data_IF_569804489797
#
_entry.id   IF_569804489797
#
_cell.length_a   1.000
_cell.length_b   1.000
_cell.length_c   1.000
_cell.angle_alpha   90.00
_cell.angle_beta   90.00
_cell.angle_gamma   90.00
#
_symmetry.space_group_name_H-M   'P 1'
#
loop_
_entity.id
_entity.type
_entity.pdbx_description
1 polymer ?
#
# COMPACT_ATOMS: atom_id res chain seq x y z
N UNK A 1 21.95 -14.69 7.20
CA UNK A 1 21.08 -13.96 6.51
C UNK A 1 20.92 -13.14 6.15
N UNK A 2 20.73 -12.78 4.29
CA UNK A 2 21.37 -11.42 3.87
C UNK A 2 19.61 -10.37 4.08
N UNK A 3 19.68 -9.06 4.24
CA UNK A 3 19.61 -7.90 4.55
C UNK A 3 17.97 -8.33 3.85
N UNK A 4 17.13 -7.92 4.21
CA UNK A 4 15.86 -8.48 3.85
C UNK A 4 15.40 -6.82 2.51
N UNK A 5 16.59 -5.67 2.94
CA UNK A 5 16.05 -4.40 2.76
C UNK A 5 17.35 -4.23 1.38
N UNK A 6 16.93 -3.50 0.26
CA UNK A 6 17.89 -3.40 -0.61
C UNK A 6 18.87 -2.34 -0.86
N UNK A 7 18.11 -1.03 0.01
CA UNK A 7 18.73 0.51 -0.69
C UNK A 7 18.88 1.06 0.49
N UNK A 8 18.25 0.30 1.70
CA UNK A 8 18.31 1.36 2.95
C UNK A 8 19.02 -0.24 4.10
N UNK A 9 19.17 0.54 5.12
CA UNK A 9 20.06 0.08 6.39
C UNK A 9 18.95 0.69 7.41
N UNK A 10 18.03 0.29 7.64
CA UNK A 10 16.96 0.52 8.86
C UNK A 10 17.69 0.34 9.75
N UNK A 11 17.01 0.93 11.35
CA UNK A 11 17.86 0.70 12.34
C UNK A 11 16.88 -0.74 12.82
N UNK A 12 17.81 -1.36 13.89
CA UNK A 12 17.22 -2.63 14.20
C UNK A 12 15.88 -2.48 15.41
N UNK A 13 14.04 -3.00 15.21
CA UNK A 13 13.51 -2.71 15.83
C UNK A 13 13.74 -2.68 17.39
N UNK A 14 14.69 -3.62 17.60
CA UNK A 14 14.93 -3.42 19.62
C UNK A 14 15.43 -1.77 19.48
N UNK A 15 16.18 -1.32 19.02
CA UNK A 15 16.59 0.41 19.42
C UNK A 15 15.30 1.35 19.09
N UNK A 16 14.33 0.63 18.48
CA UNK A 16 13.12 1.94 17.94
C UNK A 16 12.52 2.60 19.91
N UNK A 17 12.60 3.76 19.64
CA UNK A 17 12.09 4.31 20.96
C UNK A 17 10.91 5.18 20.68
N UNK A 18 9.86 5.72 21.20
CA UNK A 18 8.37 7.12 21.03
C UNK A 18 7.51 5.98 19.90
N UNK A 19 7.05 6.43 19.50
CA UNK A 19 6.07 5.91 18.35
C UNK A 19 6.23 4.88 17.41
N UNK A 20 7.60 4.58 16.99
CA UNK A 20 8.23 3.87 16.05
C UNK A 20 8.32 2.47 17.21
N UNK A 21 8.76 2.64 18.53
CA UNK A 21 8.33 1.46 19.33
C UNK A 21 7.34 1.27 19.62
N UNK A 22 6.24 1.80 19.48
CA UNK A 22 4.58 1.62 20.08
C UNK A 22 4.09 1.06 18.91
N UNK A 23 4.32 1.30 17.35
CA UNK A 23 3.98 0.55 16.00
C UNK A 23 4.76 -0.77 15.82
N UNK A 24 5.75 -1.14 16.74
CA UNK A 24 6.33 -2.15 17.12
C UNK A 24 5.45 -2.92 17.72
N UNK A 25 5.08 -2.56 18.63
CA UNK A 25 4.33 -3.48 19.96
C UNK A 25 3.21 -4.34 19.70
N UNK A 26 2.62 -2.50 18.54
CA UNK A 26 1.25 -2.67 18.01
C UNK A 26 1.28 -4.43 16.94
N UNK A 27 2.43 -4.18 16.07
CA UNK A 27 2.87 -5.03 15.16
C UNK A 27 2.79 -6.62 16.01
N UNK A 28 3.65 -6.65 17.16
CA UNK A 28 3.86 -7.79 17.58
C UNK A 28 2.59 -8.44 18.32
N UNK A 29 1.83 -7.55 18.91
CA UNK A 29 0.14 -7.32 19.47
C UNK A 29 -0.58 -8.11 18.38
N UNK A 30 -1.03 -7.78 17.60
CA UNK A 30 -2.30 -7.52 15.83
C UNK A 30 -1.36 -9.04 15.45
N UNK A 31 -0.43 -8.85 14.74
CA UNK A 31 0.38 -10.22 13.68
C UNK A 31 0.97 -11.26 14.27
N UNK A 32 1.52 -11.28 15.52
CA UNK A 32 2.77 -11.90 15.79
C UNK A 32 3.88 -12.00 15.34
N UNK A 33 4.35 -10.77 14.53
CA UNK A 33 5.35 -10.61 14.16
C UNK A 33 6.76 -9.98 14.22
N UNK A 34 7.43 -10.30 15.42
CA UNK A 34 8.48 -9.37 15.74
C UNK A 34 9.62 -8.84 14.53
N UNK A 35 9.46 -9.06 13.64
CA UNK A 35 9.66 -8.48 12.28
C UNK A 35 9.16 -8.19 10.99
N UNK A 36 8.38 -6.98 10.62
CA UNK A 36 7.53 -6.85 9.49
C UNK A 36 8.62 -5.72 8.78
N UNK A 37 9.25 -6.55 7.61
CA UNK A 37 9.99 -5.56 6.53
C UNK A 37 9.72 -4.89 6.25
N UNK A 38 8.50 -4.27 5.64
CA UNK A 38 7.34 -3.52 4.87
C UNK A 38 7.29 -2.50 5.97
N UNK A 39 7.19 -2.54 7.17
CA UNK A 39 7.31 -1.55 8.14
C UNK A 39 8.53 -0.86 8.33
N UNK A 40 9.36 -2.01 8.68
CA UNK A 40 10.25 -1.69 9.64
C UNK A 40 11.07 -0.51 8.04
N UNK A 41 11.35 -1.08 6.72
CA UNK A 41 11.92 -0.08 6.05
C UNK A 41 10.83 1.14 6.21
N UNK A 42 10.25 1.80 6.60
CA UNK A 42 9.65 2.74 6.89
C UNK A 42 10.35 3.96 7.79
N UNK A 43 10.65 2.88 8.78
CA UNK A 43 11.58 3.45 10.08
C UNK A 43 12.09 4.48 9.81
N UNK A 44 12.42 4.65 8.93
CA UNK A 44 13.66 5.97 8.35
C UNK A 44 12.94 7.06 8.23
N UNK A 45 11.17 7.03 7.91
CA UNK A 45 10.51 7.97 8.19
C UNK A 45 9.07 8.24 9.28
N UNK A 46 9.79 8.37 10.18
CA UNK A 46 8.47 7.71 11.57
C UNK A 46 7.20 8.20 11.30
N UNK A 47 6.63 9.38 11.09
CA UNK A 47 5.66 9.81 10.52
C UNK A 47 4.79 8.61 9.31
N UNK A 48 5.80 7.95 8.48
CA UNK A 48 5.45 7.74 7.43
C UNK A 48 4.95 6.70 7.84
N UNK A 49 6.50 5.31 9.00
CA UNK A 49 5.78 4.19 9.69
C UNK A 49 4.29 4.39 9.85
N UNK A 50 4.06 5.25 11.08
CA UNK A 50 2.98 5.62 12.03
C UNK A 50 1.98 5.53 11.46
N UNK A 51 1.90 6.13 10.15
CA UNK A 51 0.39 6.76 9.31
C UNK A 51 0.27 5.23 8.71
N UNK A 52 1.46 4.58 8.02
CA UNK A 52 1.16 3.44 6.95
C UNK A 52 0.57 2.21 8.26
N UNK A 53 1.27 1.98 9.60
CA UNK A 53 0.21 1.00 10.27
C UNK A 53 -1.24 1.11 10.80
N UNK A 54 -1.43 2.55 10.78
CA UNK A 54 -2.94 3.12 11.39
C UNK A 54 -3.63 2.65 10.17
N UNK A 55 -3.48 3.18 8.97
CA UNK A 55 -4.40 2.98 7.71
C UNK A 55 -4.23 1.58 7.82
N UNK A 56 -3.35 0.71 8.06
CA UNK A 56 -3.26 -0.98 7.51
C UNK A 56 -4.17 -1.38 8.47
N UNK A 57 -4.06 -1.22 9.93
CA UNK A 57 -4.53 -2.20 10.74
C UNK A 57 -6.25 -1.49 10.84
N UNK A 58 -7.17 -0.03 10.72
CA UNK A 58 -7.97 0.47 10.68
C UNK A 58 -9.13 -0.45 9.64
N UNK A 59 -8.08 -0.39 8.21
CA UNK A 59 -8.86 -1.43 7.45
C UNK A 59 -9.06 -2.55 7.14
N UNK A 60 -7.60 -3.34 7.34
CA UNK A 60 -7.13 -4.45 7.25
C UNK A 60 -7.77 -5.34 8.25
N UNK A 61 -7.06 -5.29 10.03
CA UNK A 61 -7.68 -5.89 10.96
C UNK A 61 -9.02 -5.44 11.62
N UNK A 62 -8.57 -4.32 12.16
CA UNK A 62 -10.50 -3.46 12.99
C UNK A 62 -11.83 -3.84 11.81
N UNK A 63 -12.56 -3.68 13.09
CA UNK A 63 -13.77 -3.27 11.92
C UNK A 63 -14.37 -4.47 12.35
N UNK A 64 -15.86 -4.58 11.12
CA UNK A 64 -16.81 -5.23 10.95
C UNK A 64 -16.57 -6.59 10.09
N UNK A 65 -16.18 -6.45 8.79
CA UNK A 65 -16.26 -6.80 7.72
C UNK A 65 -14.91 -8.02 7.87
N UNK A 66 -15.59 -9.18 7.63
CA UNK A 66 -14.41 -10.73 7.71
C UNK A 66 -13.19 -10.36 7.08
N UNK A 67 -11.98 -10.49 7.77
CA UNK A 67 -10.89 -10.27 7.74
C UNK A 67 -10.10 -10.87 6.73
N UNK A 68 -10.83 -12.14 5.78
CA UNK A 68 -10.32 -13.59 5.14
C UNK A 68 -10.76 -12.51 3.86
N UNK A 69 -12.04 -12.03 3.53
CA UNK A 69 -12.46 -11.14 2.70
C UNK A 69 -11.58 -10.04 2.33
N UNK A 70 -11.24 -9.14 3.45
CA UNK A 70 -10.07 -8.36 3.04
C UNK A 70 -9.01 -8.47 2.45
N UNK A 71 -8.36 -9.63 3.42
CA UNK A 71 -7.16 -10.52 2.80
C UNK A 71 -7.35 -10.46 1.19
N UNK A 72 -8.29 -11.16 0.53
CA UNK A 72 -8.72 -11.34 -0.69
C UNK A 72 -8.88 -10.40 -1.55
N UNK A 73 -9.21 -9.38 -1.00
CA UNK A 73 -9.02 -7.57 -1.50
C UNK A 73 -7.32 -7.17 -2.37
N UNK A 74 -6.77 -7.57 -0.58
CA UNK A 74 -5.40 -7.30 -0.62
C UNK A 74 -4.74 -8.23 -1.56
N UNK A 75 -4.67 -9.41 -1.60
CA UNK A 75 -4.34 -10.34 -2.82
C UNK A 75 -4.60 -9.95 -4.12
N UNK A 76 -5.69 -9.26 -4.28
CA UNK A 76 -6.03 -8.82 -5.88
C UNK A 76 -5.18 -7.91 -6.16
N UNK A 77 -5.02 -6.68 -5.26
CA UNK A 77 -4.04 -5.61 -5.55
C UNK A 77 -2.68 -6.08 -5.61
N UNK A 78 -2.48 -6.95 -4.38
CA UNK A 78 -0.71 -7.52 -4.86
C UNK A 78 -0.60 -8.25 -6.31
N UNK A 79 -1.44 -9.60 -6.78
CA UNK A 79 -1.35 -9.07 -8.26
C UNK A 79 -1.45 -8.36 -9.09
N UNK A 80 -2.04 -7.74 -9.17
CA UNK A 80 -2.28 -6.41 -9.80
C UNK A 80 -1.01 -5.18 -9.82
N UNK A 81 0.12 -4.94 -8.62
CA UNK A 81 0.86 -4.35 -8.56
C UNK A 81 2.13 -4.90 -8.34
N UNK A 82 2.98 -4.41 -9.80
CA UNK A 82 3.98 -5.07 -10.49
C UNK A 82 4.92 -5.24 -9.33
N UNK A 83 5.34 -6.86 -9.44
CA UNK A 83 6.74 -7.25 -8.48
C UNK A 83 6.21 -7.67 -7.09
N UNK A 84 5.22 -7.19 -6.64
CA UNK A 84 4.28 -7.51 -5.22
C UNK A 84 4.13 -8.96 -4.80
N UNK A 85 4.14 -9.72 -5.38
CA UNK A 85 3.70 -10.92 -5.39
C UNK A 85 4.50 -11.52 -4.59
N UNK A 86 6.04 -11.19 -5.51
CA UNK A 86 8.08 -12.16 -5.22
C UNK A 86 7.81 -11.49 -3.90
N UNK A 87 7.51 -10.57 -3.03
CA UNK A 87 7.53 -9.96 -1.68
C UNK A 87 6.71 -9.86 -0.92
N UNK A 88 5.41 -10.87 -1.16
CA UNK A 88 4.37 -10.76 -0.61
C UNK A 88 4.53 -11.32 0.73
N UNK A 89 5.14 -12.03 0.98
CA UNK A 89 5.47 -12.78 2.51
C UNK A 89 5.59 -11.63 3.30
N UNK A 90 6.46 -10.37 2.46
CA UNK A 90 6.77 -9.51 4.09
C UNK A 90 5.75 -8.25 4.39
N UNK A 91 4.44 -8.92 3.35
CA UNK A 91 3.31 -7.93 3.66
C UNK A 91 2.30 -8.43 5.04
N UNK A 92 0.97 -7.55 5.57
CA UNK A 92 0.49 -7.73 6.97
C UNK A 92 -0.50 -8.82 6.30
N UNK A 93 -1.06 -8.91 5.10
CA UNK A 93 -2.44 -10.12 4.97
C UNK A 93 -2.02 -11.26 5.29
N UNK A 94 -1.06 -12.16 5.16
CA UNK A 94 -0.50 -13.06 5.24
C UNK A 94 -0.22 -13.57 6.45
N UNK A 95 -0.30 -13.02 7.29
CA UNK A 95 -0.47 -13.26 8.69
C UNK A 95 -1.44 -12.75 10.01
N UNK A 96 -3.06 -12.27 8.84
CA UNK A 96 -3.91 -11.84 9.82
C UNK A 96 -4.93 -13.17 9.96
N UNK A 97 -5.88 -13.42 10.79
CA UNK A 97 -6.70 -14.30 10.26
C UNK A 97 -7.00 -14.58 8.97
N UNK A 98 -7.30 -15.36 8.77
CA UNK A 98 -7.94 -15.43 6.77
C UNK A 98 -6.84 -15.71 6.08
N UNK A 99 -5.43 -15.25 6.21
CA UNK A 99 -4.34 -15.34 5.52
C UNK A 99 -3.95 -16.39 4.52
N UNK A 100 -4.47 -17.35 5.03
CA UNK A 100 -4.27 -18.83 3.93
C UNK A 100 -5.18 -18.54 2.91
N UNK A 101 -5.98 -17.75 2.76
CA UNK A 101 -7.27 -17.70 1.58
C UNK A 101 -5.92 -16.58 0.73
N UNK A 102 -5.32 -15.24 1.39
CA UNK A 102 -4.55 -14.53 0.89
C UNK A 102 -3.18 -15.64 0.04
N UNK A 103 -2.87 -16.58 0.42
CA UNK A 103 -1.64 -17.12 0.38
C UNK A 103 -2.17 -18.16 -0.85
N UNK A 104 -3.21 -18.77 -0.48
CA UNK A 104 -3.57 -19.54 -2.05
C UNK A 104 -4.32 -18.84 -2.66
N UNK A 105 -4.92 -17.83 -2.51
CA UNK A 105 -5.05 -16.75 -3.97
C UNK A 105 -3.34 -16.45 -4.56
N UNK A 106 -2.45 -16.15 -4.03
CA UNK A 106 -1.31 -15.61 -4.75
C UNK A 106 -0.26 -16.97 -4.86
N UNK A 107 -0.53 -18.40 -4.56
CA UNK A 107 0.10 -19.28 -4.68
C UNK A 107 -0.52 -20.07 -6.05
N UNK A 108 -2.07 -20.38 -6.33
CA UNK A 108 -2.38 -20.66 -7.00
C UNK A 108 -2.66 -19.87 -8.97
N UNK A 109 -2.10 -18.78 -8.98
CA UNK A 109 -2.04 -18.28 -9.88
C UNK A 109 -3.69 -17.95 -10.96
N UNK A 110 -4.50 -19.04 -10.27
CA UNK A 110 -6.09 -18.40 -10.71
C UNK A 110 -7.10 -18.25 -9.72
N UNK A 111 -8.41 -18.16 -10.11
CA UNK A 111 -9.36 -17.69 -9.49
C UNK A 111 -9.74 -18.70 -8.29
N UNK A 112 -10.19 -18.03 -7.08
CA UNK A 112 -10.98 -19.15 -6.32
C UNK A 112 -12.02 -19.78 -6.71
N UNK A 113 -12.12 -21.39 -6.05
CA UNK A 113 -13.16 -22.25 -6.47
C UNK A 113 -14.47 -21.13 -6.06
N UNK A 114 -14.28 -20.71 -4.56
CA UNK A 114 -15.60 -20.31 -4.35
C UNK A 114 -15.90 -18.92 -5.09
N UNK A 115 -16.74 -19.09 -5.38
CA UNK A 115 -17.51 -17.63 -6.76
C UNK A 115 -17.69 -15.82 -5.76
N UNK A 116 -17.78 -15.93 -4.53
CA UNK A 116 -17.69 -14.69 -3.66
C UNK A 116 -16.28 -14.40 -3.58
N UNK A 117 -15.47 -15.17 -3.46
CA UNK A 117 -13.67 -14.85 -3.35
C UNK A 117 -13.36 -14.55 -4.08
N UNK A 118 -13.65 -15.36 -5.81
CA UNK A 118 -13.21 -14.66 -7.13
C UNK A 118 -13.58 -13.48 -7.05
N UNK A 119 -14.63 -13.03 -7.00
CA UNK A 119 -15.02 -11.78 -7.00
C UNK A 119 -14.77 -10.52 -6.26
N UNK A 120 -14.33 -10.90 -4.93
CA UNK A 120 -13.48 -9.60 -4.12
C UNK A 120 -12.32 -9.92 -4.66
N UNK A 121 -11.19 -11.53 -5.19
CA UNK A 121 -9.48 -10.95 -5.75
C UNK A 121 -10.06 -10.84 -7.16
N UNK A 122 -11.39 -10.44 -7.91
CA UNK A 122 -11.57 -9.77 -9.08
C UNK A 122 -11.67 -8.61 -8.94
N UNK A 123 -12.28 -7.88 -8.23
CA UNK A 123 -12.28 -6.57 -7.86
C UNK A 123 -11.27 -6.04 -7.39
N UNK A 124 -10.46 -6.58 -6.17
CA UNK A 124 -8.86 -5.97 -5.64
C UNK A 124 -7.79 -5.70 -6.92
N UNK A 125 -8.16 -6.78 -8.02
CA UNK A 125 -7.08 -6.86 -9.00
C UNK A 125 -7.20 -5.62 -10.10
N UNK A 126 -8.91 -5.37 -10.28
CA UNK A 126 -9.44 -4.06 -10.83
C UNK A 126 -9.44 -2.87 -10.42
N UNK A 127 -9.47 -2.70 -9.07
CA UNK A 127 -8.92 -1.11 -8.58
C UNK A 127 -7.76 -0.67 -9.07
N UNK A 128 -6.71 -0.93 -9.52
CA UNK A 128 -5.73 -0.20 -10.81
C UNK A 128 -6.33 0.31 -11.90
N UNK A 129 -7.20 -0.50 -12.68
CA UNK A 129 -7.42 0.25 -14.07
C UNK A 129 -8.79 1.17 -14.20
N UNK A 130 -8.85 2.24 -14.19
CA UNK A 130 -9.99 3.18 -13.77
C UNK A 130 -11.23 2.57 -14.84
N UNK A 131 -12.72 2.29 -14.66
CA UNK A 131 -13.39 1.99 -14.97
C UNK A 131 -13.71 0.43 -15.58
N UNK A 132 -12.87 -0.26 -15.25
CA UNK A 132 -13.03 -1.71 -15.20
C UNK A 132 -14.18 -2.17 -14.71
N UNK A 133 -14.96 -3.11 -15.19
CA UNK A 133 -16.44 -3.78 -14.91
C UNK A 133 -16.94 -4.21 -13.82
N UNK A 134 -15.91 -5.04 -13.03
CA UNK A 134 -15.38 -5.51 -11.60
C UNK A 134 -16.22 -4.01 -10.78
N UNK A 135 -15.64 -2.69 -11.05
CA UNK A 135 -15.59 -1.59 -10.05
C UNK A 135 -16.82 -1.12 -9.96
N UNK A 136 -17.84 -1.36 -11.35
CA UNK A 136 -19.54 -0.99 -11.43
C UNK A 136 -20.31 -1.65 -9.97
N UNK A 137 -20.13 -2.81 -9.54
CA UNK A 137 -20.70 -3.72 -8.77
C UNK A 137 -20.21 -4.19 -7.79
N UNK A 138 -19.23 -3.51 -6.48
CA UNK A 138 -18.45 -3.31 -5.61
C UNK A 138 -18.88 -5.24 -4.84
N UNK A 139 -18.46 -5.94 -4.49
CA UNK A 139 -18.81 -7.67 -4.34
C UNK A 139 -18.46 -7.57 -2.69
N UNK A 140 -19.11 -6.73 -1.99
CA UNK A 140 -19.63 -6.09 -0.74
C UNK A 140 -20.12 -5.63 -0.31
N UNK A 141 -21.17 -5.48 1.41
CA UNK A 141 -22.14 -4.79 1.85
C UNK A 141 -21.26 -3.45 1.30
N UNK A 142 -22.75 -2.48 1.35
CA UNK A 142 -22.70 -0.72 1.33
C UNK A 142 -21.91 -0.32 2.95
N UNK A 143 -21.90 -0.97 3.57
CA UNK A 143 -21.88 -0.61 5.37
C UNK A 143 -20.49 -1.30 5.54
N UNK A 144 -19.93 -2.24 4.73
CA UNK A 144 -18.68 -2.20 5.18
C UNK A 144 -17.68 -1.94 3.96
N UNK A 145 -18.29 -0.73 3.21
CA UNK A 145 -17.61 -0.49 1.92
C UNK A 145 -16.31 0.57 2.45
N UNK A 146 -16.01 1.18 3.79
CA UNK A 146 -15.13 2.04 4.41
C UNK A 146 -13.54 0.99 4.05
N UNK A 147 -13.97 -0.33 4.96
CA UNK A 147 -12.64 -1.40 5.52
C UNK A 147 -12.70 -1.93 3.95
N UNK A 148 -13.19 -2.05 2.93
CA UNK A 148 -12.68 -2.67 1.96
C UNK A 148 -12.02 -1.77 1.04
N UNK A 149 -12.40 -0.29 0.62
CA UNK A 149 -11.70 0.70 0.21
C UNK A 149 -10.04 0.53 1.17
N UNK A 150 -10.38 1.50 1.96
CA UNK A 150 -9.67 1.38 2.71
C UNK A 150 -8.05 0.04 2.49
N UNK A 151 -8.81 -0.91 2.84
CA UNK A 151 -8.10 -2.35 2.44
C UNK A 151 -7.26 -1.91 0.71
N UNK A 152 -7.58 -1.90 0.16
CA UNK A 152 -7.57 -1.71 -1.23
C UNK A 152 -6.44 -0.64 -1.12
N UNK A 153 -6.69 0.51 -1.05
CA UNK A 153 -5.62 1.68 -0.63
C UNK A 153 -4.53 1.82 -0.01
N UNK A 154 -4.84 0.76 1.39
CA UNK A 154 -3.28 0.58 2.15
C UNK A 154 -2.43 -0.49 1.43
N UNK A 155 -3.00 -1.55 0.86
CA UNK A 155 -2.64 -2.69 -0.05
C UNK A 155 -1.97 -1.93 -1.46
N UNK A 156 -2.13 -1.44 -1.99
CA UNK A 156 -1.67 -0.42 -2.99
C UNK A 156 -0.14 0.26 -2.97
N UNK A 157 -0.25 1.07 -1.98
CA UNK A 157 0.55 1.42 -1.22
C UNK A 157 1.44 0.21 -0.51
N UNK A 158 1.33 -0.07 0.56
CA UNK A 158 2.63 -0.72 1.03
C UNK A 158 3.35 -2.16 0.02
N UNK A 159 2.09 -2.39 -1.14
CA UNK A 159 2.67 -3.46 -1.92
C UNK A 159 3.50 -2.67 -2.58
N UNK A 160 3.53 -1.29 -3.04
CA UNK A 160 4.97 -0.54 -3.64
C UNK A 160 5.94 -0.67 -3.10
N UNK A 161 5.94 0.14 -1.54
CA UNK A 161 7.00 0.35 -0.52
C UNK A 161 7.46 -1.16 -0.91
N UNK A 162 7.20 -2.37 -0.19
CA UNK A 162 7.62 -3.84 -0.44
C UNK A 162 8.15 -4.24 -1.87
N UNK A 163 7.92 -3.68 -2.82
CA UNK A 163 8.25 -4.32 -3.92
C UNK A 163 9.00 -3.35 -4.52
N UNK A 164 9.80 -1.97 -4.18
CA UNK A 164 10.73 -1.23 -4.61
C UNK A 164 12.10 -1.41 -3.64
N UNK A 165 11.87 -1.64 -2.17
CA UNK A 165 12.63 -1.52 -1.14
C UNK A 165 13.28 -2.86 -0.51
N UNK A 166 12.36 -4.16 -1.03
CA UNK A 166 12.93 -5.24 -0.08
C UNK A 166 13.04 -5.91 -1.58
N UNK A 167 14.09 -7.26 -0.56
CA UNK A 167 14.55 -8.15 -1.40
C UNK A 167 13.68 -9.41 -1.62
N UNK A 168 13.37 -10.06 -2.99
CA UNK A 168 12.37 -11.39 -2.32
C UNK A 168 12.89 -12.30 -1.26
N UNK A 169 12.42 -12.68 -0.92
CA UNK A 169 12.28 -14.13 0.19
C UNK A 169 13.09 -14.83 -0.82
N UNK A 170 14.22 -15.55 -0.96
CA UNK A 170 14.84 -17.00 -1.78
C UNK A 170 13.56 -17.80 -2.50
N UNK A 171 14.07 -17.78 -3.71
CA UNK A 171 12.67 -17.57 -4.53
C UNK A 171 11.72 -18.93 -4.26
N UNK A 172 10.60 -18.23 -3.73
CA UNK A 172 9.54 -19.03 -3.72
C UNK A 172 8.35 -19.47 -4.54
N UNK A 173 8.83 -20.28 -5.56
CA UNK A 173 8.18 -21.04 -6.28
C UNK A 173 6.49 -21.05 -5.69
N UNK A 174 5.39 -21.17 -6.14
CA UNK A 174 4.18 -20.96 -5.98
C UNK A 174 4.47 -22.41 -4.99
N UNK A 175 4.68 -23.48 -5.10
CA UNK A 175 4.77 -24.72 -4.06
C UNK A 175 5.65 -23.99 -2.66
N UNK A 176 6.54 -23.24 -2.64
CA UNK A 176 7.24 -23.27 -1.08
C UNK A 176 6.51 -21.67 -0.65
N UNK A 177 5.65 -21.04 -1.33
CA UNK A 177 4.87 -19.81 -0.89
C UNK A 177 3.95 -20.41 -0.15
N UNK A 178 3.25 -21.49 -0.49
CA UNK A 178 2.24 -22.28 -0.09
C UNK A 178 2.88 -23.01 1.22
N UNK A 179 4.44 -23.77 0.95
CA UNK A 179 4.90 -24.27 2.43
C UNK A 179 5.58 -23.20 3.78
N UNK A 180 6.06 -21.86 2.95
CA UNK A 180 6.23 -20.89 4.15
C UNK A 180 5.40 -20.28 4.57
N UNK A 181 4.03 -19.93 3.69
CA UNK A 181 2.53 -19.45 4.69
C UNK A 181 1.87 -20.73 5.33
N UNK A 182 2.14 -21.96 4.91
CA UNK A 182 1.48 -22.96 6.17
C UNK A 182 1.85 -23.04 7.13
N UNK A 183 3.98 -23.23 7.51
CA UNK A 183 4.53 -22.67 8.38
C UNK A 183 3.85 -21.44 9.28
N UNK A 184 4.00 -20.76 8.25
CA UNK A 184 3.32 -19.47 8.99
C UNK A 184 2.02 -19.10 9.89
N UNK A 185 1.14 -19.87 9.01
CA UNK A 185 -0.17 -20.22 9.76
C UNK A 185 -0.22 -20.97 10.46
N UNK A 186 0.70 -21.75 10.45
CA UNK A 186 0.84 -23.24 11.87
C UNK A 186 1.53 -23.00 12.70
N UNK A 187 2.18 -21.33 13.02
CA UNK A 187 2.55 -20.71 14.32
C UNK A 187 1.43 -19.67 14.66
N UNK A 188 0.18 -19.88 14.10
CA UNK A 188 -1.13 -18.80 14.70
C UNK A 188 -1.41 -19.66 15.40
N UNK A 189 -1.24 -20.35 16.12
CA UNK A 189 -1.42 -21.01 17.51
C UNK A 189 -1.73 -20.21 18.57
N UNK A 190 -1.95 -18.89 18.79
CA UNK A 190 -2.49 -17.65 19.42
C UNK A 190 -3.46 -16.71 18.82
N UNK A 191 -3.78 -16.58 17.60
CA UNK A 191 -4.83 -15.89 17.17
C UNK A 191 -6.25 -15.93 17.55
N UNK A 192 -6.40 -17.05 17.74
CA UNK A 192 -7.70 -17.42 18.43
C UNK A 192 -8.28 -16.47 19.94
N UNK A 193 -7.21 -16.54 20.53
CA UNK A 193 -6.96 -16.08 22.52
C UNK A 193 -7.07 -14.46 22.04
N UNK A 194 -6.10 -13.81 20.86
CA UNK A 194 -5.65 -12.17 21.12
C UNK A 194 -7.21 -11.96 20.54
N UNK A 195 -7.81 -11.34 21.77
CA UNK A 195 -8.91 -10.44 21.43
C UNK A 195 -8.89 -9.32 19.95
N UNK A 196 -10.23 -9.33 19.19
CA UNK A 196 -9.97 -8.41 17.42
C UNK A 196 -9.58 -7.20 17.90
N UNK A 197 -8.52 -6.25 17.33
CA UNK A 197 -8.40 -5.44 17.05
C UNK A 197 -9.37 -4.06 17.15
N UNK A 198 -9.97 -3.28 18.27
CA UNK A 198 -10.72 -2.70 18.07
C UNK A 198 -10.49 -1.28 17.30
N UNK A 199 -11.70 -1.20 16.23
CA UNK A 199 -11.51 0.14 15.41
C UNK A 199 -11.16 1.13 16.74
N UNK A 200 -10.01 2.09 15.86
CA UNK A 200 -10.13 3.59 16.65
C UNK A 200 -8.61 3.70 17.39
N UNK A 201 -8.38 2.20 17.79
CA UNK A 201 -7.59 1.86 18.93
C UNK A 201 -6.08 2.10 18.45
N UNK A 202 -5.23 2.49 16.89
CA UNK A 202 -4.50 3.20 16.83
C UNK A 202 -4.33 4.54 15.92
N UNK A 203 -5.23 5.09 16.24
CA UNK A 203 -5.34 6.72 15.92
C UNK A 203 -4.23 7.31 17.56
N UNK A 204 -4.59 6.98 18.51
CA UNK A 204 -3.76 7.38 19.60
C UNK A 204 -1.88 7.61 19.04
N UNK A 205 -1.86 7.00 18.26
CA UNK A 205 -0.23 6.61 17.58
C UNK A 205 -0.24 7.82 16.90
N UNK A 206 -1.07 8.63 16.02
CA UNK A 206 -0.93 9.55 15.49
C UNK A 206 -0.53 11.11 15.94
N UNK A 207 -0.53 11.01 17.16
CA UNK A 207 0.21 12.52 17.54
C UNK A 207 -0.18 13.96 17.11
N UNK A 208 0.31 14.65 15.71
CA UNK A 208 -0.35 15.67 15.21
C UNK A 208 -1.77 15.54 14.02
N UNK A 209 -2.63 14.52 15.02
CA UNK A 209 -4.11 14.02 14.21
C UNK A 209 -3.61 13.63 12.89
N UNK A 210 -5.34 13.61 12.18
CA UNK A 210 -5.25 12.72 10.72
C UNK A 210 -5.10 13.66 9.45
N UNK A 211 -5.18 15.30 9.67
CA UNK A 211 -6.00 16.04 8.88
C UNK A 211 -7.37 15.93 7.93
N UNK A 212 -7.92 16.02 7.32
CA UNK A 212 -9.45 16.18 6.29
C UNK A 212 -9.33 14.66 6.01
N UNK A 213 -10.84 13.82 6.40
CA UNK A 213 -10.95 12.58 6.09
C UNK A 213 -11.32 12.46 4.42
N UNK A 214 -11.18 11.73 3.82
CA UNK A 214 -12.00 11.06 2.36
C UNK A 214 -13.39 10.75 3.20
N UNK A 215 -14.41 11.25 2.24
CA UNK A 215 -15.71 11.15 2.27
C UNK A 215 -16.56 9.70 1.95
N UNK A 216 -15.27 8.59 1.68
CA UNK A 216 -15.57 7.55 1.17
C UNK A 216 -15.73 6.49 2.54
N UNK A 217 -14.90 6.95 3.66
CA UNK A 217 -14.59 6.87 4.87
C UNK A 217 -15.68 6.73 5.78
N UNK A 218 -16.63 7.67 5.26
CA UNK A 218 -18.08 8.43 6.57
C UNK A 218 -17.68 8.26 7.65
N UNK A 219 -16.87 8.69 8.26
CA UNK A 219 -16.01 9.10 9.60
C UNK A 219 -15.68 7.80 10.50
N UNK A 220 -15.86 6.73 9.77
CA UNK A 220 -15.03 5.31 10.25
C UNK A 220 -13.21 6.02 10.49
N UNK A 221 -12.75 4.78 11.46
CA UNK A 221 -11.52 5.08 11.87
C UNK A 221 -10.15 5.15 10.48
N UNK A 222 -10.51 3.99 9.92
CA UNK A 222 -9.86 4.33 8.20
C UNK A 222 -9.67 5.18 7.93
N UNK A 223 -10.73 6.01 7.63
CA UNK A 223 -10.09 7.57 7.12
C UNK A 223 -9.62 8.31 7.72
N UNK A 224 -9.21 8.73 9.14
CA UNK A 224 -8.35 8.58 9.79
C UNK A 224 -6.98 8.22 9.30
N UNK A 225 -7.24 7.19 9.56
CA UNK A 225 -5.52 6.42 9.08
C UNK A 225 -5.01 6.77 7.39
N UNK A 226 -5.93 6.75 6.60
CA UNK A 226 -6.18 7.18 5.15
C UNK A 226 -5.29 8.93 5.09
N UNK A 227 -6.06 9.68 5.88
CA UNK A 227 -5.43 11.17 5.96
C UNK A 227 -4.09 11.47 6.59
N UNK A 228 -4.11 10.59 7.49
CA UNK A 228 -2.41 10.60 8.36
C UNK A 228 -1.45 10.50 7.05
N UNK A 229 -2.17 9.35 6.43
CA UNK A 229 -1.46 8.48 5.39
C UNK A 229 -0.87 9.56 4.06
N UNK A 230 -2.04 10.08 3.80
CA UNK A 230 -1.85 11.43 2.70
C UNK A 230 -0.62 12.21 3.25
N UNK A 231 -1.05 12.98 4.54
CA UNK A 231 0.12 13.61 5.24
C UNK A 231 1.23 13.51 5.42
N UNK A 232 1.74 12.33 5.57
CA UNK A 232 2.77 11.75 5.88
C UNK A 232 3.48 12.15 4.67
N UNK A 233 3.13 10.97 3.44
CA UNK A 233 3.54 11.01 2.19
C UNK A 233 3.55 12.33 1.06
N UNK A 234 3.24 13.65 1.71
CA UNK A 234 3.01 14.22 0.84
C UNK A 234 3.92 15.89 2.00
N UNK A 235 3.91 15.46 3.09
CA UNK A 235 5.08 16.33 4.17
C UNK A 235 6.33 16.58 3.23
N UNK A 236 6.62 18.26 3.32
CA UNK A 236 7.43 18.64 3.18
C UNK A 236 8.58 17.76 2.93
N UNK A 237 10.01 18.14 2.08
CA UNK A 237 11.38 17.64 2.02
C UNK A 237 12.07 18.49 1.22
N UNK A 238 13.14 18.28 1.45
CA UNK A 238 14.30 18.60 0.39
C UNK A 238 14.48 17.68 -0.66
N UNK A 239 14.08 16.31 -1.15
CA UNK A 239 14.17 15.11 -2.04
C UNK A 239 12.73 15.42 -2.81
N UNK A 240 11.64 16.19 -2.26
CA UNK A 240 10.68 16.50 -2.90
C UNK A 240 10.12 17.90 -3.08
N UNK A 241 11.03 18.58 -4.10
CA UNK A 241 10.50 19.85 -4.67
C UNK A 241 9.10 19.97 -5.36
N UNK A 242 8.63 21.34 -5.68
CA UNK A 242 7.95 21.18 -6.47
C UNK A 242 7.52 21.08 -7.39
N UNK A 243 8.96 21.19 -8.30
CA UNK A 243 9.22 20.64 -9.54
C UNK A 243 8.85 19.19 -9.69
N UNK A 244 9.75 18.22 -8.75
CA UNK A 244 9.00 16.54 -8.72
C UNK A 244 8.14 16.18 -8.45
N UNK A 245 7.29 17.04 -7.41
CA UNK A 245 5.74 16.48 -7.08
C UNK A 245 5.02 17.22 -8.17
N UNK A 246 4.87 17.82 -8.80
CA UNK A 246 4.38 18.11 -10.10
C UNK A 246 4.37 17.13 -11.36
N UNK A 247 5.42 16.72 -11.56
CA UNK A 247 5.72 15.64 -12.56
C UNK A 247 5.32 14.47 -12.63
N UNK A 248 5.78 14.03 -11.31
CA UNK A 248 5.51 13.17 -10.57
C UNK A 248 3.55 12.60 -10.28
N UNK A 249 2.88 13.64 -10.20
CA UNK A 249 1.15 13.93 -10.13
C UNK A 249 0.83 13.75 -11.65
N UNK A 250 1.53 14.68 -12.41
CA UNK A 250 0.81 14.31 -13.83
C UNK A 250 0.77 13.53 -14.49
N UNK A 251 2.56 12.67 -14.31
CA UNK A 251 2.53 11.46 -15.03
C UNK A 251 1.34 10.30 -14.21
N UNK A 252 1.51 10.28 -13.15
CA UNK A 252 0.34 9.50 -12.68
C UNK A 252 -0.61 9.65 -12.51
N UNK A 253 -1.27 10.88 -12.97
CA UNK A 253 -2.68 11.09 -13.39
C UNK A 253 -3.35 10.94 -15.13
N UNK A 254 -2.18 11.13 -16.14
CA UNK A 254 -2.50 10.72 -16.85
C UNK A 254 -1.90 9.19 -17.16
N UNK A 255 -1.68 7.93 -16.38
CA UNK A 255 -1.51 6.31 -16.31
C UNK A 255 -2.46 5.71 -16.43
N UNK A 256 -2.72 5.24 -17.42
CA UNK A 256 -4.35 4.64 -17.71
C UNK A 256 -4.24 3.00 -16.81
N UNK A 257 -3.27 2.91 -15.67
CA UNK A 257 -3.41 1.71 -14.78
C UNK A 257 -2.78 0.60 -15.39
N UNK A 258 -2.35 0.67 -16.49
CA UNK A 258 -1.32 -0.29 -17.26
C UNK A 258 0.11 -0.67 -16.56
N UNK A 259 0.06 -2.11 -16.57
CA UNK A 259 2.14 -1.80 -16.51
C UNK A 259 2.62 -1.46 -17.66
N UNK A 260 3.65 -0.64 -16.91
CA UNK A 260 4.52 0.24 -17.82
C UNK A 260 5.94 -0.93 -18.69
N UNK A 261 5.93 -0.70 -19.74
CA UNK A 261 6.78 -1.61 -20.23
C UNK A 261 8.22 -1.77 -19.81
N UNK A 262 9.21 -2.50 -19.84
CA UNK A 262 10.12 -2.97 -19.67
C UNK A 262 11.27 -2.35 -20.24
N UNK A 263 11.35 -1.28 -21.10
CA UNK A 263 12.01 -0.58 -21.47
C UNK A 263 11.58 0.90 -21.18
N UNK A 264 12.25 1.88 -20.54
CA UNK A 264 12.24 2.57 -19.87
C UNK A 264 11.69 3.93 -20.09
N UNK A 265 11.26 4.27 -22.15
CA UNK A 265 11.56 5.02 -23.10
C UNK A 265 10.16 6.21 -22.11
N UNK A 266 9.34 5.60 -21.18
CA UNK A 266 8.20 6.02 -20.81
C UNK A 266 8.59 7.21 -19.46
N UNK A 267 9.74 6.47 -19.24
CA UNK A 267 9.96 6.99 -17.75
C UNK A 267 10.74 8.45 -18.20
N UNK A 268 11.94 8.06 -19.54
CA UNK A 268 12.49 9.61 -19.52
C UNK A 268 12.05 11.23 -20.63
N UNK A 269 10.36 9.91 -20.99
CA UNK A 269 9.74 11.21 -21.59
C UNK A 269 9.15 11.89 -20.64
N UNK A 270 8.58 11.60 -19.61
CA UNK A 270 7.44 11.80 -18.23
C UNK A 270 9.16 13.21 -17.62
N UNK A 271 10.22 12.63 -17.86
CA UNK A 271 11.11 13.27 -16.97
C UNK A 271 11.69 14.70 -17.81
N UNK A 272 11.38 14.95 -18.94
CA UNK A 272 12.16 15.52 -19.98
C UNK A 272 12.18 17.06 -19.46
N UNK A 273 11.28 17.32 -18.42
CA UNK A 273 11.06 18.96 -18.46
C UNK A 273 12.20 19.27 -17.12
N UNK A 274 12.63 18.18 -16.26
CA UNK A 274 13.26 18.09 -15.13
C UNK A 274 14.92 18.03 -15.29
N UNK A 275 15.60 18.80 -14.72
CA UNK A 275 16.85 18.84 -14.73
C UNK A 275 17.76 18.73 -13.39
N UNK A 276 18.82 18.73 -13.36
CA UNK A 276 19.49 18.37 -12.15
C UNK A 276 19.24 17.49 -11.24
N UNK A 277 19.14 17.68 -9.61
CA UNK A 277 18.56 16.89 -8.86
C UNK A 277 17.27 16.24 -8.77
N UNK A 278 16.25 17.15 -9.45
CA UNK A 278 15.05 17.19 -9.50
C UNK A 278 14.70 15.92 -10.63
N UNK A 279 15.25 15.42 -11.83
CA UNK A 279 15.43 14.28 -12.41
C UNK A 279 15.19 12.98 -11.75
N UNK A 280 16.20 13.03 -11.03
CA UNK A 280 16.39 11.83 -10.46
C UNK A 280 15.48 11.44 -9.42
N UNK A 281 15.25 12.36 -8.38
CA UNK A 281 14.52 12.46 -7.76
C UNK A 281 13.25 12.01 -7.98
N UNK A 282 12.50 12.63 -9.11
CA UNK A 282 11.24 12.24 -9.38
C UNK A 282 11.63 10.78 -10.80
N UNK A 283 12.33 10.49 -10.82
CA UNK A 283 12.57 9.01 -11.33
C UNK A 283 12.42 8.04 -10.44
N UNK A 284 13.24 8.21 -9.05
CA UNK A 284 12.35 7.15 -8.59
C UNK A 284 11.45 7.19 -7.70
N UNK A 285 10.59 8.09 -7.30
CA UNK A 285 9.03 8.34 -7.43
C UNK A 285 8.43 7.54 -8.55
N UNK A 286 8.62 8.34 -9.50
CA UNK A 286 7.69 7.30 -10.62
C UNK A 286 7.78 5.68 -10.91
N UNK A 287 9.05 5.58 -10.61
CA UNK A 287 9.28 4.24 -10.51
C UNK A 287 8.45 3.20 -9.23
N UNK A 288 8.73 4.01 -8.16
CA UNK A 288 7.82 3.69 -6.98
C UNK A 288 6.33 3.47 -7.15
N UNK A 289 6.12 4.64 -8.06
CA UNK A 289 4.80 4.20 -8.58
C UNK A 289 3.80 3.68 -9.35
N UNK A 290 4.79 3.04 -10.21
CA UNK A 290 4.35 2.62 -11.51
C UNK A 290 4.76 1.27 -11.53
N UNK A 291 6.24 1.06 -11.49
CA UNK A 291 7.00 0.10 -11.60
C UNK A 291 8.01 -0.41 -10.80
N UNK A 292 7.66 -0.26 -9.46
CA UNK A 292 8.46 -0.48 -8.15
C UNK A 292 9.13 -1.76 -8.19
N UNK A 293 9.04 -2.89 -9.21
CA UNK A 293 10.18 -3.80 -9.08
C UNK A 293 11.16 -3.44 -10.22
N UNK A 294 11.14 -2.28 -10.73
CA UNK A 294 11.80 -1.45 -12.05
C UNK A 294 12.97 -0.70 -11.13
N UNK A 295 13.04 -1.00 -9.83
CA UNK A 295 13.98 0.00 -9.08
C UNK A 295 15.61 -0.89 -9.11
N UNK A 296 16.43 0.04 -9.28
CA UNK A 296 17.93 -0.69 -9.54
C UNK A 296 19.01 0.25 -9.02
N UNK A 297 19.91 -0.55 -8.60
CA UNK A 297 21.50 -0.05 -7.76
C UNK A 297 21.49 1.55 -8.70
N UNK A 298 21.61 1.32 -9.96
CA UNK A 298 22.09 2.15 -10.56
C UNK A 298 20.88 3.81 -10.47
N UNK A 299 20.18 3.63 -10.12
CA UNK A 299 18.93 4.54 -10.02
C UNK A 299 18.74 5.08 -8.79
N UNK A 300 19.68 4.77 -7.64
CA UNK A 300 19.83 5.13 -6.80
C UNK A 300 20.97 5.56 -6.48
N UNK A 301 22.29 5.54 -7.18
CA UNK A 301 23.45 5.46 -7.05
C UNK A 301 23.51 6.73 -8.05
N UNK A 302 23.01 7.06 -8.81
CA UNK A 302 22.62 8.75 -9.70
C UNK A 302 21.89 9.15 -9.02
N UNK A 303 21.02 9.27 -8.15
CA UNK A 303 20.23 10.00 -7.39
C UNK A 303 21.38 10.39 -6.14
N UNK A 304 21.89 9.76 -5.99
CA UNK A 304 22.68 9.45 -4.14
C UNK A 304 23.83 10.57 -4.87
N UNK A 305 24.84 10.76 -6.25
CA UNK A 305 25.45 11.85 -6.42
C UNK A 305 25.24 12.91 -6.57
N UNK A 306 23.72 13.06 -7.18
CA UNK A 306 22.97 14.36 -7.70
C UNK A 306 22.46 15.49 -6.38
N UNK A 307 21.66 14.63 -5.79
CA UNK A 307 21.32 15.06 -4.58
C UNK A 307 22.17 15.93 -3.71
N UNK A 308 21.53 17.07 -3.19
CA UNK A 308 21.96 18.32 -2.43
C UNK A 308 23.12 17.60 -1.15
N UNK A 309 23.48 18.02 -0.34
CA UNK A 309 24.03 17.59 0.69
C UNK A 309 23.57 17.54 1.92
N UNK A 310 23.53 16.19 2.61
CA UNK A 310 22.47 15.51 3.31
C UNK A 310 20.77 15.09 3.08
N UNK A 311 20.79 15.02 1.78
CA UNK A 311 19.44 15.13 1.06
C UNK A 311 19.53 13.70 0.39
N UNK A 312 20.19 12.76 0.89
CA UNK A 312 20.65 11.34 0.22
C UNK A 312 20.38 9.97 1.16
N UNK A 313 19.90 10.43 2.45
CA UNK A 313 19.62 9.15 3.31
C UNK A 313 18.63 8.26 2.96
N UNK A 314 18.58 7.53 3.58
CA UNK A 314 17.53 6.27 3.99
C UNK A 314 16.29 7.07 3.67
N UNK A 315 16.13 8.34 5.11
CA UNK A 315 14.55 8.75 5.51
C UNK A 315 14.35 8.98 4.13
N UNK A 316 15.43 10.15 3.14
CA UNK A 316 14.69 10.86 1.33
C UNK A 316 14.36 9.68 0.64
N UNK A 317 15.53 8.68 0.83
CA UNK A 317 14.74 7.46 -0.09
C UNK A 317 13.39 7.04 0.24
N UNK A 318 12.93 6.79 1.28
CA UNK A 318 11.83 6.12 1.80
C UNK A 318 10.44 7.50 1.36
N UNK A 319 10.95 8.30 1.74
CA UNK A 319 9.95 9.85 1.34
C UNK A 319 9.74 9.64 -0.38
N UNK A 320 10.48 9.49 -1.18
CA UNK A 320 10.44 9.36 -2.50
C UNK A 320 9.67 8.58 -3.08
N UNK A 321 9.60 6.98 -2.58
CA UNK A 321 9.47 5.88 -2.72
C UNK A 321 7.85 5.73 -2.50
N UNK A 322 7.71 6.63 -1.33
CA UNK A 322 6.41 6.79 -0.37
C UNK A 322 5.71 7.55 -1.22
N UNK A 323 6.27 8.84 -1.33
CA UNK A 323 5.46 10.36 -2.40
C UNK A 323 5.22 9.27 -3.72
N UNK A 324 5.66 8.21 -4.15
CA UNK A 324 5.39 8.38 -5.26
C UNK A 324 3.97 6.58 -5.26
N UNK A 325 4.71 5.99 -4.25
CA UNK A 325 3.53 4.81 -4.20
C UNK A 325 1.86 5.17 -3.51
N UNK A 326 1.91 6.65 -2.79
CA UNK A 326 0.87 7.28 -2.54
C UNK A 326 -0.01 7.81 -3.51
N UNK A 327 0.48 8.83 -4.63
CA UNK A 327 0.30 9.53 -5.50
C UNK A 327 -0.22 8.15 -6.89
N UNK A 328 0.06 6.67 -6.51
CA UNK A 328 -0.38 5.94 -7.30
C UNK A 328 -1.92 5.50 -6.39
N UNK A 329 -1.82 5.38 -4.87
CA UNK A 329 -3.00 4.95 -4.86
C UNK A 329 -4.05 6.27 -4.47
N UNK A 330 -3.76 7.56 -4.15
CA UNK A 330 -4.44 8.46 -4.00
C UNK A 330 -5.52 8.37 -5.76
N UNK A 331 -4.36 8.29 -6.77
CA UNK A 331 -5.36 8.03 -8.16
C UNK A 331 -6.04 6.90 -7.92
N UNK A 332 -5.76 5.94 -7.65
CA UNK A 332 -7.30 4.90 -7.23
C UNK A 332 -8.47 5.22 -6.51
N UNK A 333 -7.86 5.83 -4.95
CA UNK A 333 -9.05 6.48 -4.86
C UNK A 333 -10.06 7.46 -5.35
N UNK A 334 -9.57 8.28 -6.17
CA UNK A 334 -10.58 9.41 -7.36
C UNK A 334 -11.21 8.49 -8.43
N UNK A 335 -10.45 7.40 -8.54
CA UNK A 335 -11.31 6.37 -9.23
C UNK A 335 -12.49 5.58 -9.05
N UNK A 336 -12.00 5.34 -7.66
CA UNK A 336 -13.07 4.72 -6.44
C UNK A 336 -14.54 5.47 -6.40
N UNK A 337 -14.19 7.14 -5.77
CA UNK A 337 -15.06 8.11 -5.45
C UNK A 337 -16.20 8.31 -6.19
N UNK A 338 -15.88 8.43 -7.47
CA UNK A 338 -17.39 8.88 -8.54
C UNK A 338 -18.51 7.58 -8.57
N UNK A 339 -17.95 6.42 -8.57
CA UNK A 339 -19.09 5.54 -8.69
C UNK A 339 -20.08 5.03 -7.51
N UNK A 340 -20.54 5.81 -6.74
CA UNK A 340 -21.16 5.76 -5.69
C UNK A 340 -22.32 6.97 -5.76
N UNK A 341 -22.06 8.19 -6.43
CA UNK A 341 -22.70 9.45 -6.71
C UNK A 341 -24.05 8.95 -7.79
N UNK A 342 -24.24 7.75 -8.66
CA UNK A 342 -25.22 7.45 -10.14
C UNK A 342 -26.05 6.37 -9.45
N UNK A 343 -26.26 6.20 -7.91
CA UNK A 343 -27.53 5.53 -7.70
C UNK A 343 -28.73 6.09 -7.20
N UNK A 344 -28.36 7.34 -6.66
CA UNK A 344 -29.39 8.22 -5.80
C UNK A 344 -30.56 8.71 -6.34
N UNK A 345 -30.17 8.82 -8.05
CA UNK A 345 -31.28 9.61 -9.36
C UNK A 345 -32.30 8.77 -8.89
N UNK A 346 -33.27 9.23 -7.84
CA UNK A 346 -34.93 8.91 -8.98
C UNK A 346 -35.22 9.73 -10.21
N UNK A 347 -36.44 8.87 -10.75
CA UNK A 347 -36.76 10.13 -11.73
C UNK A 347 -37.30 11.24 -10.90
N UNK A 348 -36.93 12.61 -11.51
CA UNK A 348 -37.83 13.66 -11.60
C UNK A 348 -38.92 13.36 -12.38
N UNK A 349 -40.20 13.35 -11.44
CA UNK A 349 -41.58 13.60 -11.94
C UNK A 349 -41.74 14.50 -13.08
N UNK A 350 -42.67 14.51 -13.94
CA UNK A 350 -43.05 15.35 -14.45
C UNK A 350 -44.23 16.36 -14.25
N UNK A 351 -43.91 17.66 -13.82
CA UNK A 351 -45.11 18.47 -14.13
C UNK A 351 -46.38 18.23 -15.13
N UNK A 352 -47.58 18.21 -14.73
CA UNK A 352 -48.62 18.64 -15.41
C UNK A 352 -49.39 19.89 -14.32
N UNK A 353 -49.91 20.76 -14.91
CA UNK A 353 -50.54 20.83 -16.39
C UNK A 353 -50.72 21.12 -17.27
#
# INVERSE_FOLDING_TARGET
>A
MPSPYRYTTPAAPKAATGETAAVYRQLDLDLGVRRAPAFTVLSAAPALLVASWVAVRESLLAGGAPRDAKALVAAGVVRATPGAVRVAGHLPAPHVAGGRRFAEALGSGGAPEDAAHARLLAWGTATRTPGAPELADPPFPPGHAPEYLGTALAAHFVSRIAAALLTERAPAGPRRLRSAVRALGGRSGTAAERRPPRPGESLALLGGGCGPEPSWADGAPVGAGFAALRRAATADSPALTDAVRTTVLAAVTDWDGGRPPAARSWLYGSLSALRGADRPAAALALLGALAPDQVRDTDIEFWRSTAPDRTAGDADLVRLIAFGAYAAAARVEASLAPATRRRSGAPAGLPRP
#
